data_IF_771873412677
#
_entry.id   IF_771873412677
#
_cell.length_a   1.000
_cell.length_b   1.000
_cell.length_c   1.000
_cell.angle_alpha   90.00
_cell.angle_beta   90.00
_cell.angle_gamma   90.00
#
_symmetry.space_group_name_H-M   'P 1'
#
loop_
_entity.id
_entity.type
_entity.pdbx_description
1 polymer ?
#
# COMPACT_ATOMS: atom_id res chain seq x y z
N UNK A 1 -4.08 -17.55 -1.11
CA UNK A 1 -5.17 -16.72 -2.63
C UNK A 1 -5.50 -15.39 -2.15
N UNK A 2 -5.98 -14.75 -3.79
CA UNK A 2 -6.33 -13.59 -3.60
C UNK A 2 -7.56 -13.70 -4.48
N UNK A 3 -8.82 -12.69 -4.25
CA UNK A 3 -9.59 -12.34 -5.07
C UNK A 3 -9.94 -10.75 -5.69
N UNK A 4 -9.87 -10.91 -7.07
CA UNK A 4 -9.73 -9.14 -7.66
C UNK A 4 -10.84 -8.75 -8.37
N UNK A 5 -10.93 -7.11 -8.23
CA UNK A 5 -11.94 -6.84 -8.85
C UNK A 5 -11.89 -5.37 -9.42
N UNK A 6 -12.13 -5.33 -10.92
CA UNK A 6 -12.08 -3.68 -11.05
C UNK A 6 -13.02 -2.74 -11.21
N UNK A 7 -13.30 -1.89 -10.86
CA UNK A 7 -14.72 -0.96 -10.65
C UNK A 7 -14.27 0.32 -10.55
N UNK A 8 -15.16 1.24 -11.44
CA UNK A 8 -14.79 2.88 -11.09
C UNK A 8 -13.47 3.23 -10.85
N UNK A 9 -12.39 2.64 -12.26
CA UNK A 9 -10.76 2.95 -12.35
C UNK A 9 -10.20 2.50 -10.78
N UNK A 10 -11.16 1.46 -10.33
CA UNK A 10 -10.18 1.15 -9.03
C UNK A 10 -9.70 -0.31 -8.89
N UNK A 11 -8.64 -0.92 -8.96
CA UNK A 11 -7.87 -2.33 -8.67
C UNK A 11 -8.49 -2.85 -7.29
N UNK A 12 -9.66 -3.39 -6.74
CA UNK A 12 -9.51 -4.03 -5.61
C UNK A 12 -8.95 -5.63 -5.31
N UNK A 13 -7.97 -5.40 -4.61
CA UNK A 13 -6.71 -6.90 -4.64
C UNK A 13 -7.55 -7.60 -3.14
N UNK A 14 -8.19 -8.17 -3.00
CA UNK A 14 -8.81 -8.68 -1.96
C UNK A 14 -7.88 -9.90 -0.99
N UNK A 15 -7.32 -9.63 -0.10
CA UNK A 15 -6.72 -11.22 0.87
C UNK A 15 -7.45 -11.96 1.16
N UNK A 16 -7.40 -13.35 0.54
CA UNK A 16 -8.55 -14.38 0.85
C UNK A 16 -8.04 -15.96 1.42
N UNK A 17 -6.70 -15.49 2.15
CA UNK A 17 -6.27 -16.82 1.97
C UNK A 17 -6.67 -17.71 3.94
N UNK A 18 -7.12 -18.43 3.77
CA UNK A 18 -7.46 -18.34 5.55
C UNK A 18 -8.07 -18.06 6.49
N UNK A 19 -7.94 -17.99 7.33
CA UNK A 19 -8.62 -17.44 8.55
C UNK A 19 -7.99 -16.15 8.82
N UNK A 20 -7.25 -15.45 8.57
CA UNK A 20 -6.22 -14.59 9.31
C UNK A 20 -5.53 -13.79 8.11
N UNK A 21 -5.24 -14.73 6.60
CA UNK A 21 -4.60 -13.67 5.47
C UNK A 21 -3.34 -14.11 5.53
N UNK A 22 -3.04 -15.57 6.00
CA UNK A 22 -0.97 -15.48 6.28
C UNK A 22 -0.61 -15.45 4.92
N UNK A 23 0.47 -14.88 4.59
CA UNK A 23 1.38 -14.61 4.14
C UNK A 23 2.42 -15.60 3.61
N UNK A 24 1.86 -16.16 2.35
CA UNK A 24 3.34 -17.12 1.66
C UNK A 24 3.46 -16.78 0.40
N UNK A 25 4.36 -17.41 -0.04
CA UNK A 25 5.06 -17.00 -1.28
C UNK A 25 4.27 -16.95 -2.50
N UNK A 26 3.08 -17.70 -2.45
CA UNK A 26 1.90 -18.03 -3.66
C UNK A 26 1.53 -16.70 -3.30
N UNK A 27 0.62 -16.60 -1.48
CA UNK A 27 -0.12 -15.08 -1.70
C UNK A 27 1.00 -13.82 -2.18
N UNK A 28 2.33 -13.85 -1.92
CA UNK A 28 2.82 -13.07 -2.46
C UNK A 28 3.01 -12.60 -4.28
N UNK A 29 3.11 -13.95 -4.54
CA UNK A 29 2.89 -13.90 -6.19
C UNK A 29 1.74 -13.64 -7.14
N UNK A 30 0.54 -13.89 -6.42
CA UNK A 30 -0.58 -13.17 -6.73
C UNK A 30 -1.27 -11.97 -6.38
N UNK A 31 -0.78 -11.45 -5.84
CA UNK A 31 -0.39 -10.01 -5.45
C UNK A 31 0.11 -9.29 -6.60
N UNK A 32 1.47 -9.57 -6.83
CA UNK A 32 2.77 -8.97 -7.81
C UNK A 32 1.62 -9.16 -9.14
N UNK A 33 1.16 -10.75 -9.69
CA UNK A 33 0.65 -10.79 -10.93
C UNK A 33 -0.73 -10.30 -10.98
N UNK A 34 -1.12 -9.62 -10.12
CA UNK A 34 -2.36 -8.74 -10.28
C UNK A 34 -2.13 -7.36 -9.97
N UNK A 35 -0.92 -6.80 -9.11
CA UNK A 35 -0.51 -5.24 -9.91
C UNK A 35 0.27 -5.67 -11.79
N UNK A 36 0.97 -6.55 -12.29
CA UNK A 36 1.84 -6.17 -13.12
C UNK A 36 0.98 -6.59 -14.52
N UNK A 37 -0.31 -7.50 -14.22
CA UNK A 37 -1.53 -7.65 -15.19
C UNK A 37 -2.32 -6.59 -15.02
N UNK A 38 -3.11 -6.57 -13.98
CA UNK A 38 -4.30 -5.52 -14.43
C UNK A 38 -3.60 -3.87 -13.31
N UNK A 39 -3.30 -4.03 -12.49
CA UNK A 39 -2.70 -2.95 -12.16
C UNK A 39 -2.25 -1.91 -12.49
N UNK A 40 -1.16 -2.73 -13.95
CA UNK A 40 -0.32 -1.55 -15.06
C UNK A 40 -1.81 -1.27 -16.76
N UNK A 41 -3.17 -1.60 -16.16
CA UNK A 41 -4.27 -1.72 -17.51
C UNK A 41 -4.34 0.32 -17.10
N UNK A 42 -4.26 0.84 -18.11
CA UNK A 42 -4.52 1.96 -18.42
C UNK A 42 -6.13 2.41 -17.81
N UNK A 43 -7.38 1.57 -17.75
CA UNK A 43 -8.50 1.69 -17.11
C UNK A 43 -8.40 1.44 -15.52
N UNK A 44 -7.31 1.18 -15.46
CA UNK A 44 -7.43 1.28 -13.78
C UNK A 44 -6.11 2.53 -13.01
N UNK A 45 -6.97 3.51 -12.32
CA UNK A 45 -6.09 4.29 -11.75
C UNK A 45 -5.37 4.70 -10.26
N UNK A 46 -6.02 3.70 -9.57
CA UNK A 46 -6.09 3.34 -8.13
C UNK A 46 -5.98 1.61 -7.78
N UNK A 47 -4.88 1.41 -6.72
CA UNK A 47 -4.80 -0.22 -6.15
C UNK A 47 -5.55 0.06 -5.00
N UNK A 48 -6.06 -1.32 -4.73
CA UNK A 48 -6.66 -1.17 -3.21
C UNK A 48 -6.36 -2.19 -2.93
N UNK A 49 -6.00 -2.86 -1.62
CA UNK A 49 -5.35 -3.79 -0.77
C UNK A 49 -6.16 -4.08 -0.05
N UNK A 50 -6.89 -4.73 0.58
CA UNK A 50 -7.74 -5.28 1.54
C UNK A 50 -7.82 -6.47 2.08
N UNK A 51 -8.27 -6.79 3.14
CA UNK A 51 -8.29 -8.47 3.88
C UNK A 51 -9.77 -8.97 3.41
N UNK A 52 -9.93 -9.80 4.43
CA UNK A 52 -11.08 -10.90 4.32
C UNK A 52 -12.13 -10.36 5.36
N UNK A 53 -13.07 -10.99 5.76
CA UNK A 53 -14.48 -10.31 6.39
C UNK A 53 -13.88 -10.46 7.85
N UNK A 54 -12.16 -11.11 8.40
CA UNK A 54 -12.32 -11.07 9.62
C UNK A 54 -10.98 -10.12 10.06
N UNK A 55 -9.92 -9.76 8.79
CA UNK A 55 -8.34 -9.36 9.08
C UNK A 55 -7.72 -8.58 7.76
N UNK A 56 -6.91 -7.79 8.27
CA UNK A 56 -6.31 -7.11 6.68
C UNK A 56 -5.23 -8.95 7.16
N UNK A 57 -4.42 -9.11 7.64
CA UNK A 57 -3.25 -10.13 7.86
C UNK A 57 -2.16 -10.30 9.23
N UNK A 58 -2.62 -11.43 9.53
CA UNK A 58 -1.40 -11.78 10.57
C UNK A 58 -0.24 -11.95 10.27
N UNK A 59 0.49 -11.61 8.85
CA UNK A 59 1.96 -11.63 8.63
C UNK A 59 2.30 -12.95 8.39
N UNK A 60 3.06 -13.36 8.33
CA UNK A 60 3.70 -14.46 7.44
C UNK A 60 3.40 -15.69 7.78
N UNK A 61 2.97 -16.90 6.97
CA UNK A 61 2.57 -18.15 7.65
C UNK A 61 4.16 -18.85 8.12
N UNK A 62 3.50 -18.61 9.28
CA UNK A 62 5.10 -19.18 10.39
C UNK A 62 4.68 -20.29 10.59
N UNK A 63 3.67 -21.36 10.08
CA UNK A 63 3.38 -22.51 9.87
C UNK A 63 4.00 -23.39 9.21
N UNK A 64 4.34 -22.86 8.31
CA UNK A 64 4.92 -23.54 7.22
C UNK A 64 6.81 -23.03 7.75
N UNK A 65 7.17 -22.43 7.85
CA UNK A 65 8.68 -22.48 8.29
C UNK A 65 9.23 -23.64 8.74
N UNK A 66 9.36 -24.53 9.64
CA UNK A 66 9.77 -25.57 9.79
C UNK A 66 10.02 -25.94 8.63
N UNK A 67 9.11 -26.52 7.73
CA UNK A 67 8.87 -27.50 6.17
C UNK A 67 9.82 -26.63 5.46
N UNK A 68 9.79 -25.21 5.44
CA UNK A 68 10.58 -24.61 3.93
C UNK A 68 12.44 -25.17 4.37
N UNK A 69 12.81 -25.15 2.70
CA UNK A 69 14.12 -25.42 2.86
C UNK A 69 14.90 -24.04 3.17
N UNK A 70 16.37 -23.74 3.13
CA UNK A 70 16.76 -22.61 2.97
C UNK A 70 16.54 -21.80 1.60
N UNK A 71 16.60 -22.11 1.04
CA UNK A 71 16.29 -21.73 -0.77
C UNK A 71 15.14 -21.24 -0.39
N UNK A 72 13.66 -22.20 -0.01
CA UNK A 72 12.42 -21.84 0.07
C UNK A 72 12.26 -20.62 0.96
N UNK A 73 12.79 -20.74 1.93
CA UNK A 73 12.96 -18.96 2.91
C UNK A 73 13.81 -17.83 2.39
N UNK A 74 14.33 -18.31 1.33
CA UNK A 74 15.02 -17.05 0.41
C UNK A 74 14.00 -16.59 -0.51
N UNK A 75 13.41 -17.36 -0.97
CA UNK A 75 12.44 -16.91 -2.11
C UNK A 75 11.66 -16.41 -1.75
N UNK A 76 11.14 -16.87 -0.62
CA UNK A 76 9.54 -16.04 0.04
C UNK A 76 10.39 -14.67 0.79
N UNK A 77 11.36 -14.75 1.02
CA UNK A 77 12.15 -13.30 1.23
C UNK A 77 12.45 -12.30 -0.20
N UNK A 78 12.36 -13.13 -1.04
CA UNK A 78 12.85 -12.08 -2.16
C UNK A 78 11.70 -11.81 -2.93
N UNK A 79 10.82 -12.36 -2.79
CA UNK A 79 9.31 -12.58 -2.93
C UNK A 79 8.56 -11.50 -2.21
N UNK A 80 8.98 -11.45 -0.80
CA UNK A 80 8.10 -10.04 -0.41
C UNK A 80 9.39 -9.06 -0.78
N UNK A 81 10.06 -8.96 -1.13
CA UNK A 81 11.25 -7.59 -1.47
C UNK A 81 10.77 -7.27 -2.78
N UNK A 82 9.85 -8.15 -3.75
CA UNK A 82 9.65 -7.99 -5.09
C UNK A 82 8.69 -7.00 -5.03
N UNK A 83 7.91 -7.54 -4.16
CA UNK A 83 6.08 -6.97 -4.06
C UNK A 83 6.31 -5.68 -3.68
N UNK A 84 6.96 -5.41 -2.62
CA UNK A 84 7.16 -4.35 -1.70
C UNK A 84 7.95 -3.47 -2.62
N UNK A 85 8.73 -3.75 -3.21
CA UNK A 85 9.29 -2.56 -4.30
C UNK A 85 8.13 -2.30 -5.68
N UNK A 86 7.39 -3.27 -6.14
CA UNK A 86 6.42 -3.15 -7.14
C UNK A 86 5.49 -2.15 -6.74
N UNK A 87 4.91 -2.24 -5.41
CA UNK A 87 3.99 -1.31 -4.93
C UNK A 87 4.32 0.26 -4.86
N UNK A 88 5.87 0.22 -4.06
CA UNK A 88 6.76 1.63 -4.51
C UNK A 88 6.88 2.51 -5.60
N UNK A 89 7.29 1.35 -6.69
CA UNK A 89 7.59 2.19 -7.80
C UNK A 89 6.74 1.89 -9.36
N UNK A 90 5.46 1.24 -8.66
CA UNK A 90 3.96 1.37 -9.76
C UNK A 90 3.46 2.49 -9.92
N UNK A 91 3.33 2.74 -11.13
CA UNK A 91 2.74 4.23 -11.36
C UNK A 91 1.61 4.58 -10.83
N UNK A 92 1.05 3.55 -10.01
CA UNK A 92 -0.54 3.77 -9.22
C UNK A 92 -0.31 3.64 -8.17
N UNK A 93 -1.67 4.55 -7.52
CA UNK A 93 -1.15 4.65 -6.18
C UNK A 93 -1.89 3.51 -5.37
N UNK A 94 -1.10 3.03 -3.90
CA UNK A 94 -1.74 1.70 -3.86
C UNK A 94 -2.55 2.19 -2.29
N UNK A 95 -3.53 2.03 -2.02
CA UNK A 95 -4.33 2.13 -0.54
C UNK A 95 -4.31 0.78 -0.04
N UNK A 96 -3.99 0.73 1.51
CA UNK A 96 -4.36 -0.51 2.23
C UNK A 96 -5.63 0.19 2.96
N UNK A 97 -7.09 -0.40 3.04
CA UNK A 97 -7.80 -1.02 3.71
C UNK A 97 -7.75 -1.73 4.76
N UNK A 98 -7.31 -1.32 5.95
CA UNK A 98 -7.32 -1.99 7.10
C UNK A 98 -7.97 -2.37 8.44
N UNK A 99 -8.10 -3.71 8.79
CA UNK A 99 -8.84 -3.75 10.19
C UNK A 99 -8.87 -5.00 10.69
N UNK A 100 -9.21 -5.49 12.39
CA UNK A 100 -9.44 -6.23 12.43
C UNK A 100 -8.19 -6.67 13.35
N UNK A 101 -7.25 -7.27 12.37
CA UNK A 101 -5.76 -7.82 13.15
C UNK A 101 -4.68 -7.43 11.64
N UNK A 102 -3.10 -6.91 11.48
CA UNK A 102 -2.87 -5.93 10.79
C UNK A 102 -1.10 -6.36 11.75
N UNK A 103 -0.96 -7.43 11.33
CA UNK A 103 0.61 -7.99 12.34
C UNK A 103 1.69 -8.75 11.41
N UNK A 104 2.82 -8.23 11.67
CA UNK A 104 4.08 -8.83 11.20
C UNK A 104 4.31 -8.54 9.71
N UNK A 105 4.35 -9.30 8.94
CA UNK A 105 4.10 -9.31 7.75
C UNK A 105 3.06 -8.34 6.60
N UNK A 106 1.96 -8.32 7.52
CA UNK A 106 1.36 -7.56 7.25
C UNK A 106 1.14 -6.47 7.73
N UNK A 107 1.50 -5.94 8.32
CA UNK A 107 1.45 -4.40 8.77
C UNK A 107 2.83 -4.15 7.94
N UNK A 108 4.11 -5.02 8.05
CA UNK A 108 4.85 -4.67 6.39
C UNK A 108 4.43 -4.32 5.29
N UNK A 109 3.67 -4.49 4.62
CA UNK A 109 3.15 -5.10 3.29
C UNK A 109 1.77 -3.50 3.85
N UNK A 110 1.29 -3.42 4.87
CA UNK A 110 0.53 -1.78 5.12
C UNK A 110 1.23 -0.81 5.18
N UNK A 111 2.63 -0.89 5.25
CA UNK A 111 3.99 -0.23 5.78
C UNK A 111 4.50 0.10 3.83
N UNK A 112 4.47 -0.91 3.32
CA UNK A 112 4.67 -0.26 1.94
C UNK A 112 3.88 0.22 0.77
N UNK A 113 2.32 0.07 1.08
CA UNK A 113 1.34 0.90 0.45
C UNK A 113 2.13 2.49 0.57
N UNK A 114 1.30 3.02 -0.46
CA UNK A 114 1.07 4.82 -0.04
C UNK A 114 0.53 5.22 0.90
N UNK A 115 -0.91 4.80 0.94
CA UNK A 115 -1.96 5.60 2.19
C UNK A 115 -2.58 4.23 2.77
N UNK A 116 -2.83 4.21 3.98
CA UNK A 116 -3.23 3.64 4.99
C UNK A 116 -4.83 4.05 5.23
N UNK A 117 -5.54 3.47 5.46
CA UNK A 117 -6.92 3.51 6.30
C UNK A 117 -6.68 2.67 7.39
N UNK A 118 -7.64 3.05 8.60
CA UNK A 118 -7.50 1.54 9.46
C UNK A 118 -9.03 2.04 10.18
N UNK A 119 -9.48 0.87 11.25
CA UNK A 119 -10.55 1.08 12.16
C UNK A 119 -9.49 1.30 13.82
N UNK A 120 -10.11 1.92 14.10
CA UNK A 120 -9.87 2.38 15.67
C UNK A 120 -9.63 0.88 16.10
N UNK A 121 -9.74 -0.14 15.96
CA UNK A 121 -10.09 -1.01 17.26
C UNK A 121 -8.87 -2.56 16.69
N UNK A 122 -8.57 -2.02 15.40
CA UNK A 122 -7.17 -2.82 14.32
C UNK A 122 -5.89 -3.54 15.66
N UNK A 123 -5.71 -4.12 15.57
CA UNK A 123 -4.05 -4.49 16.31
C UNK A 123 -3.23 -4.36 15.38
N UNK A 124 -2.09 -3.65 15.80
CA UNK A 124 -1.27 -3.67 14.62
C UNK A 124 0.19 -3.66 15.19
N UNK A 125 1.19 -4.04 14.85
CA UNK A 125 2.44 -4.27 15.70
C UNK A 125 3.68 -5.19 15.06
N UNK A 126 4.31 -5.55 15.26
CA UNK A 126 5.92 -6.23 15.19
C UNK A 126 6.14 -7.02 15.46
N UNK A 127 5.24 -8.30 16.06
CA UNK A 127 5.54 -9.18 16.99
C UNK A 127 6.59 -10.72 16.95
N UNK A 128 7.15 -10.68 15.91
CA UNK A 128 8.50 -11.59 15.25
C UNK A 128 9.31 -11.79 16.85
N UNK A 129 9.94 -10.99 17.35
CA UNK A 129 10.89 -10.98 18.28
C UNK A 129 10.59 -12.01 19.34
N UNK A 130 8.77 -12.26 19.62
CA UNK A 130 8.44 -13.06 20.22
C UNK A 130 8.56 -14.53 19.89
N UNK A 131 8.87 -15.02 18.43
CA UNK A 131 9.31 -16.28 18.36
C UNK A 131 10.59 -16.34 17.78
N UNK A 132 11.57 -15.40 18.47
CA UNK A 132 12.83 -15.22 18.29
C UNK A 132 13.52 -14.70 16.61
N UNK A 133 12.75 -14.50 16.12
CA UNK A 133 12.47 -13.75 14.99
C UNK A 133 12.44 -12.28 14.55
N UNK A 134 12.75 -11.96 13.04
CA UNK A 134 12.80 -10.43 13.30
C UNK A 134 11.80 -9.95 12.32
N UNK A 135 11.10 -8.74 11.88
CA UNK A 135 10.30 -8.51 10.93
C UNK A 135 10.99 -8.67 9.52
N UNK A 136 11.07 -9.73 8.80
CA UNK A 136 11.75 -9.74 7.78
C UNK A 136 11.53 -9.14 5.84
N UNK A 137 10.57 -8.44 5.76
CA UNK A 137 9.86 -7.89 4.74
C UNK A 137 10.67 -6.13 4.94
N UNK A 138 11.05 -6.25 6.05
CA UNK A 138 11.44 -4.45 5.86
C UNK A 138 10.82 -3.52 6.74
N UNK A 139 10.16 -3.98 7.47
CA UNK A 139 9.13 -3.23 8.01
C UNK A 139 9.89 -2.32 8.94
N UNK A 140 10.76 -2.60 9.91
CA UNK A 140 11.40 -2.09 10.92
C UNK A 140 12.55 -0.68 10.11
N UNK A 141 12.80 -1.08 9.23
CA UNK A 141 13.47 0.00 8.16
C UNK A 141 11.99 1.48 7.70
N UNK A 142 10.53 0.23 7.72
CA UNK A 142 9.99 1.55 6.80
C UNK A 142 9.26 1.95 7.95
N UNK A 143 8.80 1.33 8.92
CA UNK A 143 8.36 2.37 10.06
C UNK A 143 9.02 3.34 10.82
N UNK A 144 10.61 2.85 10.99
CA UNK A 144 11.50 3.92 11.75
C UNK A 144 11.67 5.04 10.13
N UNK A 145 11.42 5.17 9.30
CA UNK A 145 11.14 5.84 8.50
C UNK A 145 10.05 7.34 8.75
N UNK A 146 9.13 6.62 9.09
CA UNK A 146 7.70 7.32 8.94
C UNK A 146 7.59 7.65 10.50
N UNK A 147 8.10 6.95 11.41
CA UNK A 147 7.55 7.16 12.74
C UNK A 147 9.04 7.74 13.74
N UNK A 148 10.22 7.57 13.09
CA UNK A 148 11.14 7.47 13.67
C UNK A 148 12.04 6.47 14.55
N UNK A 149 13.08 6.61 14.90
CA UNK A 149 14.07 4.81 14.93
C UNK A 149 13.40 4.38 16.16
N UNK A 150 13.63 5.12 17.31
CA UNK A 150 13.25 4.95 18.76
C UNK A 150 11.71 4.37 18.82
N UNK A 151 10.83 5.28 18.07
CA UNK A 151 9.63 3.77 18.44
C UNK A 151 9.25 2.96 17.35
N UNK A 152 9.99 2.87 16.23
CA UNK A 152 10.27 1.70 15.59
C UNK A 152 10.81 0.14 16.13
N UNK A 153 12.27 1.15 16.74
CA UNK A 153 12.82 0.18 17.57
C UNK A 153 12.48 -0.49 19.18
N UNK A 154 11.44 0.27 19.43
CA UNK A 154 10.56 -0.51 20.74
C UNK A 154 9.20 -1.09 20.49
N UNK A 155 8.52 -1.18 19.15
CA UNK A 155 8.00 -1.68 18.41
C UNK A 155 8.72 -2.94 18.30
N UNK A 156 9.44 -3.03 17.44
CA UNK A 156 10.14 -4.38 16.57
C UNK A 156 11.12 -5.31 18.13
N UNK A 157 11.18 -4.63 19.25
CA UNK A 157 12.03 -4.84 20.14
C UNK A 157 10.92 -5.35 21.31
N UNK A 158 10.19 -5.21 21.49
CA UNK A 158 9.09 -5.48 22.92
C UNK A 158 7.93 -6.07 22.33
N UNK A 159 7.84 -6.25 20.82
CA UNK A 159 7.07 -7.42 19.78
C UNK A 159 5.20 -6.94 20.24
N UNK A 160 5.30 -5.94 21.19
CA UNK A 160 3.79 -5.53 21.26
C UNK A 160 2.98 -4.55 20.48
N UNK A 161 1.69 -4.55 20.79
CA UNK A 161 1.02 -3.68 19.30
C UNK A 161 1.25 -2.65 19.57
N UNK A 162 0.95 -1.32 18.73
CA UNK A 162 1.04 -0.24 18.63
C UNK A 162 -0.01 0.44 18.96
N UNK A 163 0.31 1.24 19.94
CA UNK A 163 -1.07 2.00 19.94
C UNK A 163 -1.37 3.33 18.78
N UNK A 164 -2.70 3.01 18.16
CA UNK A 164 -2.99 3.52 17.33
C UNK A 164 -2.78 5.38 17.25
N UNK A 165 -3.13 6.07 18.71
CA UNK A 165 -2.95 7.47 18.72
C UNK A 165 -1.57 7.26 18.91
N UNK A 166 -0.77 6.65 19.15
CA UNK A 166 0.94 7.50 19.00
C UNK A 166 1.18 7.28 17.77
N UNK A 167 0.69 7.05 16.77
CA UNK A 167 1.34 6.39 15.18
C UNK A 167 0.47 6.94 14.63
N UNK A 168 -0.94 7.67 14.95
CA UNK A 168 -1.94 7.88 13.91
C UNK A 168 -1.54 8.75 12.86
N UNK A 169 -0.36 9.74 12.62
CA UNK A 169 0.15 10.01 11.29
C UNK A 169 0.80 9.12 10.61
N UNK A 170 0.89 7.86 10.70
CA UNK A 170 1.08 6.49 9.61
C UNK A 170 0.13 6.31 8.95
N UNK A 171 -1.54 7.09 9.62
CA UNK A 171 -2.75 6.93 8.68
C UNK A 171 -3.40 8.13 8.58
N UNK A 172 -4.07 7.75 7.12
CA UNK A 172 -4.71 8.85 6.23
C UNK A 172 -5.96 9.20 6.97
N UNK A 173 -6.77 7.59 7.36
CA UNK A 173 -7.73 8.14 8.12
C UNK A 173 -8.08 6.56 9.37
N UNK A 174 -8.57 7.12 10.27
CA UNK A 174 -8.69 6.44 11.33
C UNK A 174 -10.19 6.34 11.64
N UNK A 175 -11.14 4.91 11.53
CA UNK A 175 -12.98 5.35 11.44
C UNK A 175 -12.86 4.47 12.36
N UNK A 176 -13.96 4.71 12.62
CA UNK A 176 -15.03 3.77 13.63
C UNK A 176 -15.25 1.95 13.58
N UNK A 177 -15.32 1.69 12.14
CA UNK A 177 -15.87 0.45 12.29
C UNK A 177 -15.48 0.23 10.82
N UNK A 178 -16.17 -1.39 10.29
CA UNK A 178 -15.53 -1.89 8.60
C UNK A 178 -16.42 -1.02 7.89
N UNK A 179 -18.02 -0.60 7.91
CA UNK A 179 -18.96 -0.30 7.30
C UNK A 179 -17.80 1.23 6.44
N UNK A 180 -17.52 2.30 7.85
CA UNK A 180 -17.25 3.06 7.64
C UNK A 180 -15.61 3.16 6.82
N UNK A 181 -15.09 2.20 7.15
CA UNK A 181 -13.69 1.93 6.49
C UNK A 181 -13.99 1.77 4.92
N UNK A 182 -15.39 1.29 4.87
CA UNK A 182 -15.37 0.64 3.11
C UNK A 182 -15.68 2.06 2.84
N UNK A 183 -16.28 2.79 2.86
CA UNK A 183 -16.52 4.16 2.36
C UNK A 183 -16.16 5.21 2.68
N UNK A 184 -14.63 5.31 3.48
CA UNK A 184 -13.52 6.13 3.51
C UNK A 184 -12.59 5.57 2.41
N UNK A 185 -12.58 3.94 2.27
CA UNK A 185 -11.71 3.95 0.87
C UNK A 185 -12.08 3.97 -0.43
N UNK A 186 -13.79 3.24 -0.22
CA UNK A 186 -13.94 3.81 -1.57
C UNK A 186 -14.37 5.26 -2.00
N UNK A 187 -14.29 6.39 -1.00
CA UNK A 187 -14.65 7.90 -1.09
C UNK A 187 -12.84 8.11 -1.66
N UNK A 188 -11.88 7.71 -1.33
CA UNK A 188 -10.83 7.92 -1.64
C UNK A 188 -10.13 7.75 -2.54
N UNK A 189 -10.36 6.62 -3.00
CA UNK A 189 -9.93 5.90 -4.02
C UNK A 189 -10.86 6.32 -5.60
N UNK A 190 -12.10 6.40 -5.55
CA UNK A 190 -12.93 7.23 -6.41
C UNK A 190 -12.52 8.71 -6.71
N UNK A 191 -12.05 9.38 -5.35
CA UNK A 191 -11.97 10.72 -5.62
C UNK A 191 -10.45 10.74 -6.50
N UNK A 192 -9.59 9.86 -5.98
CA UNK A 192 -8.22 10.04 -7.11
C UNK A 192 -8.24 9.56 -8.31
N UNK A 193 -8.92 8.56 -8.50
CA UNK A 193 -9.76 7.75 -9.83
C UNK A 193 -10.23 8.94 -10.81
N UNK A 194 -10.87 9.76 -10.03
CA UNK A 194 -11.86 10.99 -10.92
C UNK A 194 -10.36 11.66 -11.84
N UNK A 195 -9.25 11.43 -11.58
CA UNK A 195 -8.35 12.69 -11.19
C UNK A 195 -7.26 11.92 -12.98
N UNK A 196 -6.55 12.88 -14.07
CA UNK A 196 -5.89 12.67 -14.89
C UNK A 196 -4.66 11.67 -14.44
N UNK A 197 -4.57 10.29 -14.88
CA UNK A 197 -3.76 9.46 -14.90
C UNK A 197 -2.19 9.83 -14.99
N UNK A 198 -1.95 10.76 -15.83
CA UNK A 198 -0.60 11.06 -16.34
C UNK A 198 -0.30 11.99 -15.01
N UNK A 199 -1.17 12.75 -14.46
CA UNK A 199 -0.83 13.39 -13.71
C UNK A 199 -0.53 12.99 -12.10
N UNK A 200 -1.60 11.66 -11.56
CA UNK A 200 -1.32 10.58 -10.84
C UNK A 200 0.02 9.83 -11.22
N UNK A 201 0.34 9.44 -12.06
CA UNK A 201 1.67 9.04 -11.85
C UNK A 201 2.91 9.57 -11.79
N UNK A 202 2.73 10.80 -12.08
CA UNK A 202 3.57 11.79 -12.11
C UNK A 202 4.08 12.54 -10.48
N UNK A 203 2.92 12.56 -10.12
CA UNK A 203 2.49 13.06 -8.50
C UNK A 203 3.53 11.39 -7.48
N UNK A 204 3.06 10.42 -7.77
CA UNK A 204 3.42 9.32 -7.19
C UNK A 204 5.15 9.29 -7.53
N UNK A 205 5.50 9.30 -8.73
CA UNK A 205 7.22 9.91 -8.96
C UNK A 205 8.02 10.07 -8.23
N UNK A 206 7.16 11.80 -8.49
CA UNK A 206 7.66 12.52 -7.60
C UNK A 206 8.50 12.51 -6.22
N UNK A 207 6.83 11.99 -5.18
CA UNK A 207 6.70 11.61 -4.12
C UNK A 207 7.99 10.75 -3.77
N UNK A 208 8.88 9.47 -4.47
CA UNK A 208 9.93 8.83 -4.46
C UNK A 208 10.95 9.27 -4.65
N UNK A 209 11.03 10.76 -5.16
CA UNK A 209 12.80 11.33 -5.44
C UNK A 209 13.05 11.82 -3.82
N UNK A 210 14.23 12.35 -4.09
CA UNK A 210 14.82 12.74 -3.22
C UNK A 210 14.64 14.44 -2.70
N UNK A 211 15.53 15.55 -2.52
CA UNK A 211 15.88 16.89 -2.41
C UNK A 211 17.31 16.71 -3.55
N UNK A 212 17.34 16.43 -4.33
CA UNK A 212 18.70 16.75 -5.59
C UNK A 212 18.50 17.25 -6.30
N UNK A 213 19.66 17.94 -6.91
CA UNK A 213 19.78 18.43 -8.26
C UNK A 213 18.95 17.83 -9.14
N UNK A 214 19.33 16.59 -9.17
CA UNK A 214 19.07 15.80 -9.93
C UNK A 214 17.63 15.39 -10.13
N UNK A 215 17.16 15.20 -8.55
CA UNK A 215 15.56 15.16 -8.71
C UNK A 215 14.85 16.40 -9.24
N UNK A 216 14.90 17.55 -9.19
CA UNK A 216 14.52 18.90 -9.33
C UNK A 216 15.15 18.83 -11.12
N UNK A 217 15.36 18.38 -11.71
CA UNK A 217 16.10 18.09 -13.03
C UNK A 217 14.78 17.23 -13.39
N UNK A 218 14.23 16.05 -12.88
CA UNK A 218 13.46 15.46 -13.33
C UNK A 218 12.30 16.06 -12.92
N UNK A 219 11.74 16.62 -12.07
CA UNK A 219 10.74 17.48 -11.61
C UNK A 219 10.34 18.71 -12.73
N UNK A 220 11.58 19.45 -13.09
CA UNK A 220 11.02 20.27 -14.24
C UNK A 220 11.07 19.87 -15.58
N UNK A 221 11.49 18.73 -15.97
CA UNK A 221 11.02 18.16 -17.52
C UNK A 221 9.62 17.47 -17.34
N UNK A 222 8.97 16.88 -16.60
CA UNK A 222 7.81 16.40 -16.22
C UNK A 222 6.56 17.86 -16.06
N UNK A 223 7.35 18.37 -15.18
CA UNK A 223 6.43 19.82 -15.06
C UNK A 223 5.64 20.27 -16.81
N UNK A 224 6.81 20.51 -17.47
CA UNK A 224 6.71 20.76 -19.17
C UNK A 224 5.66 19.89 -19.61
N UNK A 225 5.98 18.62 -19.80
CA UNK A 225 5.76 17.52 -20.39
C UNK A 225 4.25 17.14 -20.07
N UNK A 226 3.74 17.65 -18.47
CA UNK A 226 2.07 17.21 -18.20
C UNK A 226 1.53 18.47 -18.31
N UNK A 227 2.01 19.68 -18.45
CA UNK A 227 0.95 20.89 -19.08
C UNK A 227 0.92 20.77 -20.57
N UNK A 228 1.61 20.30 -21.14
CA UNK A 228 1.21 19.71 -22.87
C UNK A 228 0.05 18.54 -23.26
N UNK A 229 0.19 17.90 -21.94
CA UNK A 229 -0.92 17.01 -21.81
C UNK A 229 -2.52 17.17 -22.19
N UNK A 230 -3.29 16.47 -22.75
CA UNK A 230 -4.61 16.04 -23.60
C UNK A 230 -5.35 16.69 -22.02
N UNK A 231 -5.44 16.05 -20.83
CA UNK A 231 -5.89 15.81 -19.67
C UNK A 231 -5.69 17.45 -19.04
N UNK A 232 -4.13 18.50 -19.25
CA UNK A 232 -3.79 19.29 -18.58
C UNK A 232 -4.69 20.34 -19.01
N UNK A 233 -5.12 20.49 -20.56
CA UNK A 233 -5.42 21.07 -21.40
C UNK A 233 -6.92 21.21 -21.26
N UNK A 234 -7.71 19.86 -21.00
CA UNK A 234 -9.34 19.98 -20.66
C UNK A 234 -9.22 20.43 -19.30
N UNK A 235 -8.18 20.01 -17.85
CA UNK A 235 -8.38 20.50 -16.47
C UNK A 235 -8.61 22.21 -16.27
N UNK A 236 -7.35 22.90 -17.43
CA UNK A 236 -6.76 24.19 -17.30
C UNK A 236 -8.10 25.06 -18.47
N UNK A 237 -9.04 24.59 -19.51
CA UNK A 237 -10.07 25.06 -20.01
C UNK A 237 -11.27 24.76 -18.85
N UNK A 238 -11.61 23.74 -18.17
CA UNK A 238 -12.54 23.25 -17.41
C UNK A 238 -12.91 24.39 -16.04
N UNK A 239 -11.19 25.04 -15.64
CA UNK A 239 -11.27 25.76 -14.62
C UNK A 239 -11.85 27.20 -15.33
N UNK A 240 -10.93 27.69 -15.83
CA UNK A 240 -11.12 29.19 -16.55
C UNK A 240 -12.81 29.53 -17.08
N UNK A 241 -13.40 27.97 -17.27
CA UNK A 241 -14.93 28.04 -17.82
C UNK A 241 -15.62 27.09 -16.65
N UNK A 242 -15.14 27.67 -15.81
CA UNK A 242 -16.31 26.84 -14.31
C UNK A 242 -16.92 25.97 -14.51
N UNK A 243 -16.55 24.77 -15.51
CA UNK A 243 -17.15 23.72 -15.21
C UNK A 243 -16.38 22.50 -14.80
N UNK A 244 -16.61 21.37 -14.56
CA UNK A 244 -15.83 20.20 -14.14
C UNK A 244 -15.36 19.36 -15.45
N UNK A 245 -13.74 18.85 -15.00
CA UNK A 245 -12.99 18.54 -15.93
C UNK A 245 -13.35 17.02 -16.65
N UNK A 246 -13.30 16.87 -17.47
CA UNK A 246 -13.51 14.89 -17.62
C UNK A 246 -11.89 14.31 -18.60
N UNK A 247 -11.56 13.72 -17.43
CA UNK A 247 -10.24 13.89 -17.87
C UNK A 247 -10.50 12.24 -18.07
N UNK A 248 -9.20 11.73 -19.11
CA UNK A 248 -9.51 10.36 -20.36
C UNK A 248 -8.65 9.49 -19.24
#
# INVERSE_FOLDING_TARGET
MINTNVENHVLYIQLNHGPVNALNEEVLNNIIEAIETQGFDEDVKVIVIKGNEKCFSAGADIKSFPELTKHERLDLASTSAKLFRLIKTCHKPVISSIHGVCLGGGFELALACDMRLITKDTKVGLPEINLGIFPGFGGVRRLSAMVGQHKALQAALTGENINLEEVKHLFNEIVEDKEALEQATEKLATTIASKSLDSIKVIKQMSNLDLSLESDQIEERHFVDIIESDNAKEGIDAFINKRKPEFK
#
